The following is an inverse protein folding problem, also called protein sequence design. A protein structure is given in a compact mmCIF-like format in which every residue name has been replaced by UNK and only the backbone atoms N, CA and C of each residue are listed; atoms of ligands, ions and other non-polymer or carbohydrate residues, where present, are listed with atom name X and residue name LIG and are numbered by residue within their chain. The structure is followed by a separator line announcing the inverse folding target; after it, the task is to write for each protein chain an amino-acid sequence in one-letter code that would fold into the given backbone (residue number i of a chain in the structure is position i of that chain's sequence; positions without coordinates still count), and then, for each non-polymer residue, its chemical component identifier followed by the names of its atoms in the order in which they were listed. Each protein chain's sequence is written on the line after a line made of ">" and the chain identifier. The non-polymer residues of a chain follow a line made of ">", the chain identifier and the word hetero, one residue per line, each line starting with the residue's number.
data_IF_082269471644
#
_entry.id   IF_082269471644
#
_cell.length_a   1.000
_cell.length_b   1.000
_cell.length_c   1.000
_cell.angle_alpha   90.00
_cell.angle_beta   90.00
_cell.angle_gamma   90.00
#
_symmetry.space_group_name_H-M   'P 1'
#
loop_
_entity.id
_entity.type
_entity.pdbx_description
1 polymer ?
#
# COMPACT_ATOMS: atom_id res chain seq x y z
N UNK A 1 31.46 -36.30 -15.65
CA UNK A 1 30.85 -35.69 -16.98
C UNK A 1 29.57 -35.77 -15.99
N UNK A 2 29.08 -34.34 -16.64
CA UNK A 2 28.27 -33.34 -16.38
C UNK A 2 26.77 -33.18 -16.10
N UNK A 3 26.18 -33.37 -14.91
CA UNK A 3 24.95 -33.21 -14.63
C UNK A 3 24.22 -31.91 -15.39
N UNK A 4 23.66 -31.96 -16.57
CA UNK A 4 22.79 -30.85 -17.25
C UNK A 4 21.57 -30.05 -16.70
N UNK A 5 22.20 -29.06 -15.64
CA UNK A 5 21.15 -28.32 -14.57
C UNK A 5 20.14 -27.49 -16.17
N UNK A 6 19.26 -27.23 -16.59
CA UNK A 6 18.66 -26.65 -17.86
C UNK A 6 18.44 -25.10 -16.81
N UNK A 7 18.49 -23.89 -17.15
CA UNK A 7 18.37 -22.54 -16.85
C UNK A 7 17.06 -22.61 -16.25
N UNK A 8 16.59 -21.84 -15.09
CA UNK A 8 15.21 -21.91 -14.64
C UNK A 8 14.86 -20.76 -15.10
N UNK A 9 13.62 -20.34 -15.80
CA UNK A 9 12.75 -19.43 -16.97
C UNK A 9 13.08 -18.10 -15.51
N UNK A 10 13.22 -16.84 -15.64
CA UNK A 10 13.22 -15.42 -14.88
C UNK A 10 11.56 -15.48 -14.68
N UNK A 11 11.45 -15.45 -13.38
CA UNK A 11 10.51 -14.83 -13.27
C UNK A 11 10.04 -13.56 -13.75
N UNK A 12 8.95 -13.56 -15.03
CA UNK A 12 8.98 -12.44 -15.35
C UNK A 12 8.19 -11.11 -13.61
N UNK A 13 8.83 -10.26 -13.56
CA UNK A 13 8.25 -9.48 -12.39
C UNK A 13 7.64 -8.24 -13.72
N UNK A 14 6.65 -8.65 -13.82
CA UNK A 14 6.17 -7.34 -13.94
C UNK A 14 5.63 -6.89 -12.57
N UNK A 15 6.52 -5.51 -12.34
CA UNK A 15 6.35 -4.80 -11.20
C UNK A 15 5.68 -3.98 -12.14
N UNK A 16 3.82 -3.70 -11.47
CA UNK A 16 3.36 -2.64 -12.39
C UNK A 16 3.44 -1.70 -11.02
N UNK A 17 4.21 -0.67 -11.81
CA UNK A 17 4.55 0.62 -11.42
C UNK A 17 3.25 0.66 -10.78
N UNK A 18 3.56 1.51 -9.25
CA UNK A 18 1.75 2.34 -8.61
C UNK A 18 1.82 3.92 -10.07
N UNK A 19 0.66 3.17 -10.51
CA UNK A 19 -0.05 4.42 -11.24
C UNK A 19 0.01 5.26 -10.18
N UNK A 20 0.18 6.77 -10.98
CA UNK A 20 0.32 7.94 -10.23
C UNK A 20 -1.67 8.22 -10.50
N UNK A 21 -1.91 8.91 -8.93
CA UNK A 21 -3.17 9.47 -8.89
C UNK A 21 -3.96 9.94 -10.33
N UNK A 22 -5.12 9.56 -10.54
CA UNK A 22 -5.58 10.84 -11.56
C UNK A 22 -6.57 12.30 -11.24
N UNK A 23 -6.18 12.96 -12.15
CA UNK A 23 -6.28 14.14 -11.22
C UNK A 23 -7.48 14.05 -10.70
N UNK A 24 -8.08 14.76 -9.65
CA UNK A 24 -9.08 14.62 -9.15
C UNK A 24 -9.78 13.29 -7.94
N UNK A 25 -8.71 12.18 -8.22
CA UNK A 25 -9.22 10.91 -7.29
C UNK A 25 -9.35 11.06 -6.00
N UNK A 26 -10.35 10.42 -5.00
CA UNK A 26 -10.49 10.68 -3.83
C UNK A 26 -9.67 9.75 -3.17
N UNK A 27 -9.58 10.72 -2.24
CA UNK A 27 -8.45 9.76 -1.07
C UNK A 27 -8.70 8.15 -0.87
N UNK A 28 -10.14 8.28 -0.13
CA UNK A 28 -10.43 6.45 -0.20
C UNK A 28 -10.11 5.91 -0.69
N UNK A 29 -10.32 6.15 -2.29
CA UNK A 29 -9.98 5.11 -3.67
C UNK A 29 -8.70 5.12 -3.83
N UNK A 30 -7.83 6.23 -3.40
CA UNK A 30 -5.84 5.99 -3.80
C UNK A 30 -5.25 4.96 -2.91
N UNK A 31 -6.20 4.88 -1.11
CA UNK A 31 -5.45 4.04 -0.16
C UNK A 31 -6.37 2.85 -0.65
N UNK A 32 -7.52 2.45 -0.85
CA UNK A 32 -7.71 1.15 -1.85
C UNK A 32 -7.22 0.45 -2.36
N UNK A 33 -6.56 1.47 -4.04
CA UNK A 33 -5.67 0.73 -4.43
C UNK A 33 -4.25 0.58 -4.63
N UNK A 34 -3.81 1.55 -3.07
CA UNK A 34 -2.39 0.96 -2.45
C UNK A 34 -2.58 -0.15 -1.52
N UNK A 35 -3.43 -0.29 -0.57
CA UNK A 35 -3.91 -1.88 0.33
C UNK A 35 -3.51 -2.65 -1.01
N UNK A 36 -4.53 -2.98 -2.05
CA UNK A 36 -4.51 -3.52 -2.98
C UNK A 36 -2.85 -4.14 -3.74
N UNK A 37 -2.52 -3.06 -4.05
CA UNK A 37 -0.61 -2.90 -4.87
C UNK A 37 0.34 -3.72 -3.61
N UNK A 38 -0.10 -3.56 -2.38
CA UNK A 38 0.55 -4.39 -1.28
C UNK A 38 1.07 -5.81 -1.45
N UNK A 39 0.08 -5.83 -2.24
CA UNK A 39 -0.19 -7.56 -2.32
C UNK A 39 0.10 -9.15 -1.42
N UNK A 40 0.88 -8.67 0.06
CA UNK A 40 1.70 -9.32 0.83
C UNK A 40 0.31 -8.88 2.62
N UNK A 41 1.21 -8.90 3.52
CA UNK A 41 0.58 -9.29 4.81
C UNK A 41 0.31 -7.33 5.00
N UNK A 42 1.27 -6.87 4.77
CA UNK A 42 0.80 -5.58 5.02
C UNK A 42 -0.58 -4.84 4.31
N UNK A 43 -0.58 -4.80 3.00
CA UNK A 43 -1.80 -4.89 2.48
C UNK A 43 -2.98 -5.37 3.28
N UNK A 44 -3.26 -6.46 3.92
CA UNK A 44 -4.14 -7.26 5.15
C UNK A 44 -4.18 -6.20 6.30
N UNK A 45 -3.05 -5.93 7.04
CA UNK A 45 -2.86 -4.75 7.77
C UNK A 45 -3.35 -3.58 7.90
N UNK A 46 -2.69 -3.16 6.87
CA UNK A 46 -3.06 -1.90 6.65
C UNK A 46 -5.08 -1.46 6.10
N UNK A 47 -5.35 -2.51 5.39
CA UNK A 47 -6.58 -2.58 5.45
C UNK A 47 -7.46 -2.63 6.70
N UNK A 48 -6.77 -3.66 7.71
CA UNK A 48 -7.58 -3.75 8.95
C UNK A 48 -7.28 -2.64 10.23
N UNK A 49 -6.43 -1.51 9.82
CA UNK A 49 -6.17 -0.73 10.71
C UNK A 49 -6.81 0.54 10.15
N UNK A 50 -7.00 0.82 8.80
CA UNK A 50 -7.95 1.28 8.11
C UNK A 50 -9.63 1.35 8.88
N UNK A 51 -10.18 -0.05 8.76
CA UNK A 51 -11.51 0.22 9.66
C UNK A 51 -11.76 0.27 11.24
N UNK A 52 -10.24 -0.24 11.65
CA UNK A 52 -10.51 0.43 13.11
C UNK A 52 -10.24 1.82 13.73
N UNK A 53 -9.52 2.65 12.61
CA UNK A 53 -9.45 3.88 12.86
C UNK A 53 -10.72 4.40 12.48
N UNK A 54 -11.66 3.83 11.20
CA UNK A 54 -12.86 4.59 10.91
C UNK A 54 -13.89 4.30 11.85
N UNK A 55 -13.80 2.66 12.82
CA UNK A 55 -14.57 2.53 13.95
C UNK A 55 -14.85 3.66 15.18
N UNK A 56 -12.97 4.11 15.26
CA UNK A 56 -12.97 4.03 16.68
C UNK A 56 -13.03 6.12 16.08
N UNK A 57 -12.72 6.60 14.99
CA UNK A 57 -13.38 7.79 15.20
C UNK A 57 -14.25 7.95 13.47
N UNK A 58 -15.60 7.94 13.56
CA UNK A 58 -16.50 8.33 12.44
C UNK A 58 -16.27 9.02 11.39
N UNK A 59 -16.06 10.07 11.87
CA UNK A 59 -15.61 11.68 11.31
C UNK A 59 -14.05 11.80 10.49
N UNK A 60 -13.31 10.41 10.80
CA UNK A 60 -12.17 10.97 10.29
C UNK A 60 -11.60 11.20 9.31
N UNK A 61 -11.25 11.95 8.51
CA UNK A 61 -11.47 12.56 7.06
C UNK A 61 -9.62 11.58 6.81
N UNK A 62 -10.00 10.80 5.55
CA UNK A 62 -9.00 10.44 4.34
C UNK A 62 -8.25 11.03 3.67
N UNK A 63 -6.76 11.32 3.67
CA UNK A 63 -6.26 11.76 2.56
C UNK A 63 -4.89 11.40 2.34
N UNK A 64 -4.40 11.71 1.04
CA UNK A 64 -3.67 11.24 0.46
C UNK A 64 -2.20 12.48 0.56
N UNK A 65 -0.88 11.81 0.97
CA UNK A 65 -0.77 12.81 1.00
C UNK A 65 0.87 12.88 0.34
N UNK A 66 1.71 13.15 0.10
CA UNK A 66 3.53 13.26 0.27
C UNK A 66 3.91 11.79 -0.67
N UNK A 67 3.60 12.04 -1.96
CA UNK A 67 3.35 10.69 -3.32
C UNK A 67 3.16 9.40 -2.56
N UNK A 68 2.41 9.12 -1.88
CA UNK A 68 1.92 7.74 -1.66
C UNK A 68 1.22 7.42 0.04
N UNK A 69 1.56 8.33 1.17
CA UNK A 69 1.27 7.78 1.63
C UNK A 69 -0.32 8.63 2.57
N UNK A 70 -0.90 7.07 2.55
CA UNK A 70 -2.43 7.43 3.75
C UNK A 70 -2.40 8.20 5.01
N UNK A 71 -3.22 9.15 5.59
CA UNK A 71 -3.02 10.10 6.31
C UNK A 71 -4.23 10.19 6.67
N UNK A 72 -4.45 10.03 7.83
CA UNK A 72 -5.68 10.17 8.86
C UNK A 72 -5.74 11.08 9.98
N UNK A 73 -6.93 12.15 9.67
CA UNK A 73 -7.21 13.66 10.39
C UNK A 73 -8.36 13.58 10.38
N UNK A 74 -8.21 14.05 12.06
CA UNK A 74 -9.54 15.29 12.44
C UNK A 74 -9.20 16.07 13.45
N UNK A 75 -9.42 17.55 13.24
CA UNK A 75 -8.90 18.49 13.35
C UNK A 75 -6.92 18.83 13.75
N UNK A 76 -6.48 18.05 13.02
CA UNK A 76 -5.35 17.83 12.87
C UNK A 76 -4.94 15.97 12.43
N UNK A 77 -3.53 15.86 12.18
CA UNK A 77 -3.24 14.49 11.68
C UNK A 77 -3.42 13.78 12.93
N UNK A 78 -3.83 12.64 12.68
CA UNK A 78 -4.19 11.85 13.87
C UNK A 78 -2.79 10.53 13.74
N UNK A 79 -2.82 10.17 12.63
CA UNK A 79 -1.95 9.13 11.97
C UNK A 79 -1.42 8.71 10.87
N UNK A 80 -0.33 8.31 10.57
CA UNK A 80 -0.15 7.36 9.00
C UNK A 80 -0.21 6.07 9.00
N UNK A 81 -0.40 6.22 7.68
CA UNK A 81 -0.54 4.78 6.96
C UNK A 81 0.86 3.83 6.10
N UNK A 82 1.53 4.27 6.41
CA UNK A 82 3.07 3.84 6.13
C UNK A 82 3.28 1.76 6.00
N UNK A 83 3.76 1.51 5.33
CA UNK A 83 4.31 -0.16 5.27
C UNK A 83 5.35 -0.23 4.67
N UNK A 84 6.41 -0.69 5.24
CA UNK A 84 7.98 -1.05 5.38
C UNK A 84 8.11 -2.66 5.21
N UNK A 85 9.14 -3.12 4.37
CA UNK A 85 9.53 -3.98 4.44
C UNK A 85 10.82 -4.11 4.48
N UNK A 86 11.53 -4.72 5.70
CA UNK A 86 13.42 -4.63 5.94
C UNK A 86 13.75 -5.18 4.53
N UNK A 87 14.58 -4.56 3.91
CA UNK A 87 15.29 -5.30 2.71
C UNK A 87 16.65 -6.11 2.73
N UNK A 88 16.44 -7.06 2.32
CA UNK A 88 17.52 -8.18 2.38
C UNK A 88 18.89 -7.85 1.54
N UNK A 89 19.62 -7.08 2.56
CA UNK A 89 21.02 -7.08 1.75
C UNK A 89 22.00 -8.06 1.82
#
# INVERSE_FOLDING_TARGET
>A
MEHLAGPRPARRQHAMTPTQPAKGEAAPALIDRRIAALGDWRGDTLRRMRALIRTADPEVAEQWKWMGTPVWSHDGVVCTGESYKASSS
#
